data_IF_828212443588
#
_entry.id   IF_828212443588
#
_cell.length_a   1.000
_cell.length_b   1.000
_cell.length_c   1.000
_cell.angle_alpha   90.00
_cell.angle_beta   90.00
_cell.angle_gamma   90.00
#
_symmetry.space_group_name_H-M   'P 1'
#
loop_
_entity.id
_entity.type
_entity.pdbx_description
1 polymer ?
#
# COMPACT_ATOMS: atom_id res chain seq x y z
N UNK A 1 -1.31 7.71 0.23
CA UNK A 1 -1.41 7.90 -1.01
C UNK A 1 -0.96 8.11 -1.89
N UNK A 2 -0.16 9.27 -1.93
CA UNK A 2 0.59 10.15 -3.24
C UNK A 2 2.22 9.88 -2.99
N UNK A 3 2.19 9.73 -1.46
CA UNK A 3 4.22 9.53 -1.74
C UNK A 3 4.19 8.33 -0.96
N UNK A 4 5.73 8.14 -1.40
CA UNK A 4 5.70 5.89 -0.65
C UNK A 4 5.82 6.25 1.23
N UNK A 5 4.85 5.14 1.26
CA UNK A 5 4.61 4.52 2.86
C UNK A 5 6.07 5.23 3.69
N UNK A 6 7.62 4.61 3.32
CA UNK A 6 8.65 5.38 3.71
C UNK A 6 9.00 6.42 4.07
N UNK A 7 8.75 7.30 2.87
CA UNK A 7 9.15 8.79 3.07
C UNK A 7 7.90 9.29 3.97
N UNK A 8 6.36 9.00 4.09
CA UNK A 8 5.71 9.00 4.83
C UNK A 8 6.33 9.28 5.89
N UNK A 9 6.34 7.56 6.43
CA UNK A 9 6.51 7.78 7.89
C UNK A 9 7.81 8.61 8.44
N UNK A 10 9.13 8.66 7.54
CA UNK A 10 10.55 9.48 7.87
C UNK A 10 10.09 11.05 7.89
N UNK A 11 9.07 11.58 7.15
CA UNK A 11 8.60 12.97 7.59
C UNK A 11 7.61 12.98 8.41
N UNK A 12 6.81 12.33 8.63
CA UNK A 12 6.40 12.53 10.23
C UNK A 12 6.33 12.31 11.47
N UNK A 13 7.56 11.65 11.49
CA UNK A 13 7.79 11.37 12.70
C UNK A 13 8.15 12.59 13.65
N UNK A 14 9.41 13.21 12.77
CA UNK A 14 9.96 14.06 13.80
C UNK A 14 8.76 15.79 14.36
N UNK A 15 8.02 15.42 13.48
CA UNK A 15 6.77 16.20 13.85
C UNK A 15 5.70 15.35 14.92
N UNK A 16 6.04 13.80 15.32
CA UNK A 16 5.43 13.15 16.32
C UNK A 16 6.03 13.26 17.06
N UNK A 17 7.85 13.40 17.18
CA UNK A 17 8.40 13.11 18.52
C UNK A 17 7.82 14.89 18.94
N UNK A 18 8.21 15.91 18.44
CA UNK A 18 7.85 17.06 18.86
C UNK A 18 6.84 17.09 19.58
N UNK A 19 5.73 16.24 19.13
CA UNK A 19 4.33 16.56 19.77
C UNK A 19 4.64 15.88 21.08
N UNK A 20 5.39 14.10 21.18
CA UNK A 20 5.54 13.63 22.40
C UNK A 20 6.02 14.19 23.13
N UNK A 21 7.46 15.28 22.74
CA UNK A 21 8.54 15.46 23.81
C UNK A 21 7.52 16.39 24.78
N UNK A 22 6.25 16.66 24.83
CA UNK A 22 5.71 17.71 25.77
C UNK A 22 5.00 16.29 26.75
N UNK A 23 5.01 15.08 26.60
CA UNK A 23 4.99 14.26 27.33
C UNK A 23 6.21 13.70 28.22
N UNK A 24 5.75 12.84 29.47
CA UNK A 24 6.43 12.02 29.88
C UNK A 24 5.98 10.95 30.07
N UNK A 25 7.17 9.93 28.78
CA UNK A 25 7.61 8.19 28.44
C UNK A 25 6.79 7.50 29.76
N UNK A 26 7.22 7.98 30.91
CA UNK A 26 7.07 6.78 31.98
C UNK A 26 5.33 7.05 32.16
N UNK A 27 4.75 7.88 31.93
CA UNK A 27 3.51 8.05 32.93
C UNK A 27 2.73 7.56 31.66
N UNK A 28 2.97 8.08 30.24
CA UNK A 28 2.10 8.53 28.53
C UNK A 28 2.97 6.75 28.26
N UNK A 29 2.91 5.87 28.36
CA UNK A 29 4.02 5.09 27.27
C UNK A 29 3.04 4.28 26.69
N UNK A 30 1.78 4.57 26.81
CA UNK A 30 0.91 3.72 25.72
C UNK A 30 0.44 4.74 24.72
N UNK A 31 0.48 6.03 25.35
CA UNK A 31 -0.21 7.07 24.47
C UNK A 31 1.23 7.63 23.30
N UNK A 32 2.62 7.36 23.70
CA UNK A 32 3.85 6.96 22.79
C UNK A 32 3.78 5.79 21.85
N UNK A 33 3.17 5.18 22.55
CA UNK A 33 3.12 3.69 21.45
C UNK A 33 2.33 3.48 20.29
N UNK A 34 0.93 4.31 20.55
CA UNK A 34 -0.06 4.53 20.14
C UNK A 34 -0.06 5.33 18.83
N UNK A 35 0.49 6.83 19.38
CA UNK A 35 0.77 7.73 18.18
C UNK A 35 2.07 7.43 17.11
N UNK A 36 3.20 6.14 17.69
CA UNK A 36 4.05 6.28 16.81
C UNK A 36 3.71 4.86 16.02
N UNK A 37 3.26 4.02 16.41
CA UNK A 37 2.55 2.94 15.81
C UNK A 37 1.45 3.04 14.61
N UNK A 38 0.91 4.18 15.08
CA UNK A 38 -0.53 4.71 14.50
C UNK A 38 0.07 5.46 13.09
N UNK A 39 1.04 6.26 13.06
CA UNK A 39 1.89 7.00 12.03
C UNK A 39 1.98 6.20 10.70
N UNK A 40 3.11 4.90 11.76
CA UNK A 40 3.48 3.82 10.66
C UNK A 40 2.51 2.85 10.12
N UNK A 41 1.96 2.64 10.87
CA UNK A 41 0.48 1.44 10.18
C UNK A 41 -1.00 2.42 9.23
N UNK A 42 -0.86 3.71 9.35
CA UNK A 42 -1.35 5.06 8.61
C UNK A 42 -1.00 5.31 7.22
N UNK A 43 0.47 5.42 7.59
CA UNK A 43 1.78 5.13 6.25
C UNK A 43 1.22 4.13 5.18
N UNK A 44 0.97 2.56 5.59
CA UNK A 44 0.83 1.53 4.92
C UNK A 44 -0.31 1.56 4.45
N UNK A 45 -1.19 2.06 5.43
CA UNK A 45 -2.86 1.46 4.72
C UNK A 45 -3.11 2.79 3.57
N UNK A 46 -2.25 3.83 4.05
CA UNK A 46 -2.94 5.20 3.86
C UNK A 46 -2.23 4.69 1.97
N UNK A 47 -1.21 3.58 1.80
CA UNK A 47 -0.65 3.44 0.68
C UNK A 47 -1.54 2.58 -0.38
N UNK A 48 -2.41 1.76 0.33
CA UNK A 48 -3.47 1.25 -0.64
C UNK A 48 -4.69 1.94 -1.47
N UNK A 49 -4.75 3.28 -1.15
CA UNK A 49 -5.84 4.03 -1.44
C UNK A 49 -5.35 4.12 -3.33
N UNK A 50 -4.32 4.74 -3.89
CA UNK A 50 -4.09 4.86 -4.89
C UNK A 50 -3.06 3.75 -5.95
N UNK A 51 -3.26 3.91 -7.01
CA UNK A 51 -1.95 2.65 -7.78
C UNK A 51 -0.60 3.17 -7.11
N UNK A 52 -0.17 4.67 -7.35
CA UNK A 52 0.44 5.12 -6.67
C UNK A 52 1.76 5.26 -5.05
N UNK A 53 0.77 4.63 -4.67
CA UNK A 53 0.66 4.49 -3.21
C UNK A 53 2.11 3.93 -2.98
N UNK A 54 1.55 2.12 -3.18
CA UNK A 54 2.50 1.06 -3.24
C UNK A 54 2.85 -0.11 -4.52
N UNK A 55 4.14 0.13 -4.07
CA UNK A 55 4.57 -0.81 -5.02
C UNK A 55 3.74 -2.16 -5.44
N UNK A 56 3.34 -2.79 -4.73
CA UNK A 56 2.18 -4.01 -4.93
C UNK A 56 0.70 -3.61 -5.38
N UNK A 57 0.26 -2.38 -5.12
CA UNK A 57 -0.85 -2.03 -5.55
C UNK A 57 0.08 -1.42 -7.75
N UNK A 58 0.87 -1.52 -7.98
CA UNK A 58 1.11 -1.07 -9.18
C UNK A 58 1.47 -2.73 -10.02
N UNK A 59 2.19 -3.45 -9.29
CA UNK A 59 1.98 -5.50 -9.70
C UNK A 59 0.26 -5.63 -9.54
N UNK A 60 -0.22 -5.49 -8.74
CA UNK A 60 -1.31 -6.13 -9.25
C UNK A 60 -1.90 -5.44 -9.91
N UNK A 61 -2.32 -3.97 -10.75
CA UNK A 61 -2.59 -3.06 -11.47
C UNK A 61 -2.29 -3.36 -12.79
N UNK A 62 -1.13 -3.70 -13.04
CA UNK A 62 -0.19 -4.62 -14.27
C UNK A 62 -0.81 -5.89 -14.62
N UNK A 63 -1.06 -6.70 -13.71
CA UNK A 63 -1.17 -8.08 -13.61
C UNK A 63 -2.71 -8.28 -14.47
N UNK A 64 -3.62 -7.26 -14.00
CA UNK A 64 -4.95 -6.93 -14.03
C UNK A 64 -5.88 -6.02 -15.25
N UNK A 65 -4.24 -5.14 -15.98
CA UNK A 65 -4.74 -4.08 -16.77
C UNK A 65 -5.70 -2.74 -15.93
N UNK A 66 -5.54 -2.66 -14.81
CA UNK A 66 -6.12 -1.63 -13.93
C UNK A 66 -6.03 -0.20 -14.70
N UNK A 67 -6.60 0.39 -14.74
CA UNK A 67 -6.65 2.29 -15.17
C UNK A 67 -6.39 2.93 -13.64
N UNK A 68 -5.80 3.76 -13.57
CA UNK A 68 -5.86 4.88 -11.79
C UNK A 68 -7.21 4.56 -11.61
N UNK A 69 -7.94 4.60 -11.97
CA UNK A 69 -9.78 4.88 -11.44
C UNK A 69 -10.25 3.91 -11.00
N UNK A 70 -9.78 2.90 -11.98
CA UNK A 70 -10.46 1.48 -11.29
C UNK A 70 -9.58 0.64 -10.09
N UNK A 71 -8.39 1.34 -10.25
CA UNK A 71 -7.93 0.33 -8.71
C UNK A 71 -8.18 1.75 -7.77
N UNK A 72 -8.62 2.90 -7.56
CA UNK A 72 -9.22 3.84 -6.98
C UNK A 72 -10.55 3.81 -6.48
N UNK A 73 -11.30 2.92 -7.06
CA UNK A 73 -12.55 2.23 -6.73
C UNK A 73 -12.72 0.87 -5.65
N UNK A 74 -11.52 0.25 -5.74
CA UNK A 74 -11.21 -0.33 -4.97
C UNK A 74 -10.10 -0.75 -3.74
N UNK A 75 -9.35 0.21 -3.65
CA UNK A 75 -8.30 0.53 -2.75
C UNK A 75 -8.36 1.99 -2.22
N UNK A 76 -9.30 2.58 -2.07
CA UNK A 76 -10.00 3.67 -1.68
C UNK A 76 -10.65 3.35 -0.09
N UNK A 77 -11.88 2.41 -0.78
CA UNK A 77 -12.76 1.80 0.16
C UNK A 77 -12.47 1.11 1.06
N UNK A 78 -11.67 -0.10 0.61
CA UNK A 78 -10.77 -0.72 1.86
C UNK A 78 -9.85 -0.06 2.60
N UNK A 79 -9.28 0.95 2.00
CA UNK A 79 -8.66 2.17 3.02
C UNK A 79 -9.20 2.73 3.93
N UNK A 80 -10.39 2.68 3.41
CA UNK A 80 -11.47 4.22 4.30
C UNK A 80 -11.79 2.67 5.11
N UNK A 81 -11.94 1.22 5.08
CA UNK A 81 -12.58 0.74 6.10
C UNK A 81 -11.20 0.23 6.80
N UNK A 82 -10.02 0.12 6.41
CA UNK A 82 -8.89 -0.49 7.04
C UNK A 82 -8.76 0.82 8.26
N UNK A 83 -8.84 1.89 7.79
CA UNK A 83 -7.92 2.82 8.63
C UNK A 83 -8.49 3.26 10.17
N UNK A 84 -10.10 2.91 10.01
CA UNK A 84 -10.71 3.68 11.22
C UNK A 84 -10.69 2.30 11.88
N UNK A 85 -10.51 0.78 11.58
CA UNK A 85 -10.70 -0.38 12.38
C UNK A 85 -8.77 -0.57 12.44
N UNK A 86 -8.21 0.06 11.91
CA UNK A 86 -7.11 0.12 13.06
C UNK A 86 -6.60 0.79 14.08
N UNK A 87 -7.21 2.21 14.15
CA UNK A 87 -7.46 3.40 14.71
C UNK A 87 -8.14 2.43 16.01
N UNK A 88 -9.46 1.68 16.05
CA UNK A 88 -10.32 1.27 16.86
C UNK A 88 -9.46 0.07 17.85
N UNK A 89 -8.90 -1.19 17.00
CA UNK A 89 -8.07 -1.71 17.40
C UNK A 89 -7.22 -1.35 18.30
N UNK A 90 -6.24 -0.70 17.46
CA UNK A 90 -4.84 0.39 18.63
C UNK A 90 -5.61 1.34 19.52
N UNK A 91 -7.16 1.76 19.28
CA UNK A 91 -7.08 2.49 20.65
C UNK A 91 -7.46 1.71 22.14
N UNK A 92 -8.51 0.48 21.37
CA UNK A 92 -9.11 -0.49 22.08
C UNK A 92 -7.64 -1.10 23.38
N UNK A 93 -6.40 -1.30 22.35
CA UNK A 93 -5.73 -2.47 23.21
C UNK A 93 -4.56 -1.49 23.70
N UNK A 94 -4.09 -0.21 23.79
CA UNK A 94 -3.38 0.87 24.18
C UNK A 94 -4.32 1.58 25.18
N UNK A 95 -5.46 2.08 25.39
CA UNK A 95 -5.86 3.06 26.08
C UNK A 95 -5.37 4.35 25.65
N UNK A 96 -5.08 4.79 24.43
CA UNK A 96 -3.97 6.23 24.94
C UNK A 96 -4.79 7.56 25.88
N UNK A 97 -3.94 8.51 26.08
CA UNK A 97 -4.78 9.65 27.02
C UNK A 97 -4.85 11.28 25.89
N UNK A 98 -5.57 10.68 25.54
CA UNK A 98 -5.99 12.16 24.38
C UNK A 98 -6.10 13.08 25.09
N UNK A 99 -6.10 13.20 26.10
CA UNK A 99 -6.87 14.45 26.91
C UNK A 99 -5.87 15.72 26.96
N UNK A 100 -4.81 15.74 26.71
CA UNK A 100 -3.37 16.58 26.85
C UNK A 100 -4.16 17.58 25.57
N UNK A 101 -3.43 18.91 26.30
CA UNK A 101 -3.45 20.23 25.57
C UNK A 101 -2.10 20.50 25.22
N UNK A 102 -1.51 20.63 24.14
CA UNK A 102 -0.52 21.29 23.42
C UNK A 102 -0.58 22.44 23.07
N UNK A 103 0.56 23.82 23.22
CA UNK A 103 0.62 25.06 22.87
C UNK A 103 1.65 24.44 21.89
N UNK A 104 1.61 24.18 20.40
CA UNK A 104 2.45 24.23 19.19
C UNK A 104 2.94 25.09 18.34
N UNK A 105 4.18 25.49 18.29
CA UNK A 105 4.40 26.79 18.04
C UNK A 105 4.59 26.18 16.50
N UNK A 106 3.59 26.69 15.48
CA UNK A 106 3.72 26.02 15.03
C UNK A 106 4.46 26.98 13.88
N UNK A 107 5.62 26.81 13.31
CA UNK A 107 6.19 27.62 12.61
C UNK A 107 5.42 27.75 10.79
N UNK A 108 4.94 29.21 10.90
CA UNK A 108 3.82 29.36 9.97
C UNK A 108 4.82 29.24 8.53
N UNK A 109 4.27 28.41 7.47
CA UNK A 109 5.13 27.97 6.31
C UNK A 109 4.75 29.08 5.23
N UNK A 110 5.35 29.57 4.44
CA UNK A 110 5.00 30.73 3.78
C UNK A 110 5.34 30.27 2.54
N UNK A 111 3.56 30.07 1.99
CA UNK A 111 3.92 29.88 0.07
C UNK A 111 4.64 31.23 -0.61
N UNK A 112 5.88 29.90 -1.44
CA UNK A 112 6.53 30.14 -2.00
C UNK A 112 6.11 29.65 -3.57
N UNK A 113 6.84 30.40 -4.60
CA UNK A 113 6.15 30.18 -6.20
C UNK A 113 6.60 28.66 -6.41
N UNK A 114 7.26 27.98 -6.24
CA UNK A 114 7.40 26.88 -5.95
C UNK A 114 6.67 26.02 -5.46
N UNK A 115 6.26 26.20 -4.40
CA UNK A 115 5.14 25.41 -3.32
C UNK A 115 3.54 25.35 -4.58
N UNK A 116 3.21 26.21 -4.90
CA UNK A 116 1.84 27.11 -5.85
C UNK A 116 2.39 25.92 -6.47
N UNK A 117 3.35 26.28 -7.76
CA UNK A 117 3.48 25.29 -8.76
C UNK A 117 3.17 23.99 -8.73
N UNK A 118 4.10 23.57 -7.71
CA UNK A 118 4.21 21.91 -7.12
C UNK A 118 2.73 21.44 -6.83
N UNK A 119 1.46 22.55 -6.16
CA UNK A 119 0.39 22.00 -5.99
C UNK A 119 -0.63 22.06 -6.97
N UNK A 120 -0.44 22.96 -8.19
CA UNK A 120 -0.91 23.06 -9.15
C UNK A 120 -0.78 22.08 -10.08
N UNK A 121 0.85 21.77 -11.00
CA UNK A 121 0.91 20.43 -10.98
C UNK A 121 0.37 18.94 -10.52
N UNK A 122 0.24 18.89 -9.45
CA UNK A 122 -0.11 17.88 -8.85
C UNK A 122 -1.44 17.63 -8.86
N UNK A 123 -3.04 18.82 -8.68
CA UNK A 123 -4.02 19.26 -8.81
C UNK A 123 -4.47 18.90 -10.19
N UNK A 124 -3.42 19.00 -10.99
CA UNK A 124 -3.86 18.91 -12.68
C UNK A 124 -3.85 17.58 -13.01
N UNK A 125 -2.54 16.79 -12.54
CA UNK A 125 -2.40 15.63 -12.65
C UNK A 125 -3.48 14.61 -12.44
N UNK A 126 -3.58 14.48 -10.62
CA UNK A 126 -4.44 13.96 -9.86
C UNK A 126 -6.52 14.14 -10.60
N UNK A 127 -6.48 15.44 -11.17
CA UNK A 127 -7.72 15.39 -12.05
C UNK A 127 -7.86 14.35 -13.15
N UNK A 128 -6.65 14.75 -14.01
CA UNK A 128 -6.23 14.18 -15.42
C UNK A 128 -6.68 12.90 -15.34
N UNK A 129 -5.41 12.21 -14.21
CA UNK A 129 -6.14 10.35 -13.55
C UNK A 129 -7.50 10.12 -13.32
N UNK A 130 -8.11 10.95 -13.12
CA UNK A 130 -9.86 10.41 -12.26
C UNK A 130 -10.29 10.41 -13.35
N UNK A 131 -10.23 11.59 -14.39
CA UNK A 131 -11.09 11.60 -15.73
C UNK A 131 -10.21 11.23 -16.91
N UNK A 132 -9.27 10.15 -17.11
CA UNK A 132 -8.40 9.60 -18.22
C UNK A 132 -9.30 8.72 -18.66
N UNK A 133 -10.06 8.43 -18.20
CA UNK A 133 -11.21 7.35 -19.44
C UNK A 133 -11.93 7.94 -20.03
N UNK A 134 -12.48 9.05 -19.59
CA UNK A 134 -12.87 10.42 -20.53
C UNK A 134 -12.85 10.98 -20.94
N UNK A 135 -10.96 11.69 -20.34
CA UNK A 135 -10.35 12.49 -21.67
C UNK A 135 -9.99 11.03 -22.64
N UNK A 136 -9.37 10.20 -22.55
CA UNK A 136 -9.05 9.00 -23.58
C UNK A 136 -9.84 8.81 -24.56
N UNK A 137 -11.24 8.94 -24.24
CA UNK A 137 -11.90 9.05 -25.05
C UNK A 137 -12.71 10.20 -26.09
N UNK A 138 -12.67 11.39 -25.20
CA UNK A 138 -12.41 12.51 -26.16
C UNK A 138 -11.38 12.70 -27.26
N UNK A 139 -10.13 12.27 -26.88
CA UNK A 139 -8.87 12.26 -27.30
C UNK A 139 -9.26 10.92 -28.61
N UNK A 140 -9.71 10.39 -29.28
CA UNK A 140 -9.98 9.23 -29.83
C UNK A 140 -8.83 7.89 -29.12
N UNK A 141 -9.18 7.81 -28.32
CA UNK A 141 -9.24 5.95 -27.72
C UNK A 141 -7.33 5.83 -27.41
N UNK A 142 -6.97 6.88 -26.76
CA UNK A 142 -4.91 7.28 -26.53
C UNK A 142 -5.40 6.02 -25.42
N UNK A 143 -4.26 5.17 -26.43
CA UNK A 143 -4.36 3.99 -25.33
C UNK A 143 -2.83 4.35 -23.84
N UNK A 144 -3.88 3.25 -22.46
CA UNK A 144 -2.58 3.97 -21.28
C UNK A 144 -2.29 5.39 -20.96
N UNK A 145 -3.43 6.18 -21.30
CA UNK A 145 -3.19 7.60 -21.14
C UNK A 145 -2.80 8.00 -19.66
N UNK A 146 -2.88 7.21 -18.84
CA UNK A 146 -2.82 7.37 -17.12
C UNK A 146 -0.85 7.07 -17.10
N UNK A 147 -0.36 6.05 -18.05
CA UNK A 147 1.15 6.68 -18.57
C UNK A 147 1.72 7.67 -18.88
N UNK A 148 1.05 8.57 -20.03
CA UNK A 148 1.21 9.50 -20.53
C UNK A 148 0.79 10.69 -19.86
N UNK A 149 -0.14 10.60 -18.85
CA UNK A 149 -0.65 11.65 -17.80
C UNK A 149 1.01 11.54 -16.90
N UNK A 150 1.28 10.31 -16.35
CA UNK A 150 2.69 10.49 -15.22
C UNK A 150 3.97 10.81 -16.02
N UNK A 151 4.16 10.48 -17.17
CA UNK A 151 4.86 11.22 -17.91
C UNK A 151 5.40 12.43 -18.10
N UNK A 152 4.28 13.16 -18.46
CA UNK A 152 4.01 14.30 -18.91
C UNK A 152 3.59 15.31 -17.81
N UNK A 153 3.50 14.92 -16.62
CA UNK A 153 3.77 15.73 -15.10
C UNK A 153 5.23 15.59 -14.59
N UNK A 154 6.15 14.79 -15.28
CA UNK A 154 7.50 14.78 -14.66
C UNK A 154 8.72 15.46 -15.55
N UNK A 155 7.89 15.88 -16.83
CA UNK A 155 8.29 16.88 -17.97
C UNK A 155 7.68 17.96 -17.49
N UNK A 156 6.84 18.16 -17.04
CA UNK A 156 6.50 19.67 -16.64
C UNK A 156 7.36 19.95 -15.34
N UNK A 157 7.50 18.83 -14.49
CA UNK A 157 8.15 19.17 -12.89
C UNK A 157 9.45 19.46 -13.47
N UNK A 158 10.37 18.84 -14.24
CA UNK A 158 11.77 19.56 -14.87
C UNK A 158 11.56 20.59 -15.75
N UNK A 159 10.76 20.94 -15.98
CA UNK A 159 10.53 22.44 -17.28
C UNK A 159 10.64 23.52 -16.18
N UNK A 160 9.52 23.43 -15.21
CA UNK A 160 9.01 24.20 -14.42
C UNK A 160 10.71 24.41 -13.24
N UNK A 161 11.40 23.74 -13.33
CA UNK A 161 12.59 23.65 -11.88
C UNK A 161 12.12 23.93 -10.68
N UNK A 162 10.80 22.73 -10.43
CA UNK A 162 10.57 22.70 -9.34
C UNK A 162 11.43 21.83 -8.91
N UNK A 163 11.77 20.73 -9.02
CA UNK A 163 12.62 19.66 -9.29
C UNK A 163 13.70 19.48 -10.26
N UNK A 164 15.17 19.01 -9.43
CA UNK A 164 15.87 18.72 -10.58
C UNK A 164 16.37 17.39 -10.81
N UNK A 165 16.53 17.45 -12.32
CA UNK A 165 16.50 15.74 -12.24
C UNK A 165 17.37 14.94 -11.55
N UNK A 166 18.24 15.45 -10.77
CA UNK A 166 19.14 14.84 -9.85
C UNK A 166 18.02 14.35 -8.53
N UNK A 167 17.75 15.09 -8.11
CA UNK A 167 16.18 15.36 -7.21
C UNK A 167 15.31 14.07 -7.66
N UNK A 168 14.61 13.87 -9.13
CA UNK A 168 13.72 13.19 -9.50
C UNK A 168 14.28 11.62 -9.50
N UNK A 169 15.74 11.55 -10.00
CA UNK A 169 16.28 10.47 -9.73
C UNK A 169 16.96 9.58 -8.87
N UNK A 170 17.16 10.37 -8.04
CA UNK A 170 17.37 10.12 -6.31
C UNK A 170 16.68 9.56 -5.39
N UNK A 171 14.69 10.09 -6.10
CA UNK A 171 13.77 9.40 -5.27
C UNK A 171 13.00 8.89 -6.33
N UNK A 172 13.92 8.08 -7.28
CA UNK A 172 13.26 6.77 -7.81
C UNK A 172 13.67 5.25 -7.58
N UNK A 173 12.72 4.86 -7.23
CA UNK A 173 12.84 3.70 -7.05
C UNK A 173 13.59 2.53 -8.29
N UNK A 174 14.29 2.91 -8.75
CA UNK A 174 14.78 2.22 -10.09
C UNK A 174 14.79 0.03 -10.04
N UNK A 175 14.91 0.01 -8.67
CA UNK A 175 14.98 -1.59 -8.29
C UNK A 175 13.61 -2.41 -8.47
N UNK A 176 12.45 -1.25 -8.23
CA UNK A 176 10.92 -1.98 -8.05
C UNK A 176 10.39 -1.73 -9.32
N UNK A 177 11.02 -0.71 -10.20
CA UNK A 177 10.84 -0.88 -11.79
C UNK A 177 11.10 -1.71 -12.37
N UNK A 178 12.51 -2.27 -12.45
CA UNK A 178 12.85 -3.15 -12.45
C UNK A 178 12.39 -4.93 -12.50
N UNK A 179 11.88 -4.70 -11.21
CA UNK A 179 11.06 -5.84 -10.49
C UNK A 179 9.91 -6.07 -11.20
N UNK A 180 9.25 -4.77 -11.41
CA UNK A 180 7.36 -4.88 -12.22
C UNK A 180 8.25 -5.35 -13.57
N UNK A 181 9.37 -5.27 -14.20
CA UNK A 181 9.14 -6.12 -15.76
C UNK A 181 9.35 -7.44 -15.03
N UNK A 182 10.42 -7.65 -14.10
CA UNK A 182 10.41 -9.17 -13.79
C UNK A 182 9.36 -10.16 -13.34
N UNK A 183 8.53 -9.54 -12.74
CA UNK A 183 7.32 -10.17 -12.63
C UNK A 183 6.42 -10.29 -13.56
N UNK A 184 5.84 -9.60 -14.54
CA UNK A 184 5.57 -9.60 -15.81
C UNK A 184 6.35 -10.32 -16.96
N UNK A 185 7.38 -11.11 -16.50
CA UNK A 185 8.27 -12.16 -17.39
C UNK A 185 7.85 -13.42 -16.57
N UNK A 186 7.98 -13.48 -15.56
CA UNK A 186 7.30 -14.42 -14.69
C UNK A 186 6.47 -15.08 -14.99
N UNK A 187 5.23 -13.96 -15.06
CA UNK A 187 3.72 -14.42 -15.41
C UNK A 187 3.74 -14.89 -16.77
N UNK A 188 4.32 -14.60 -17.50
CA UNK A 188 4.29 -14.94 -19.09
C UNK A 188 5.18 -16.20 -19.51
N UNK A 189 5.57 -16.27 -18.55
CA UNK A 189 7.17 -17.79 -18.76
C UNK A 189 6.02 -19.03 -18.53
N UNK A 190 5.78 -18.22 -16.85
CA UNK A 190 4.50 -19.73 -16.02
C UNK A 190 2.97 -20.00 -16.91
N UNK A 191 2.96 -19.54 -17.95
CA UNK A 191 2.16 -19.52 -18.89
C UNK A 191 2.42 -20.20 -19.82
N UNK A 192 3.55 -19.90 -20.61
CA UNK A 192 3.98 -20.52 -22.21
C UNK A 192 4.90 -21.55 -21.46
N UNK A 193 5.33 -22.00 -20.38
CA UNK A 193 6.14 -23.17 -20.16
C UNK A 193 4.87 -24.20 -19.55
N UNK A 194 3.72 -24.13 -19.18
CA UNK A 194 2.53 -24.73 -18.70
C UNK A 194 2.88 -25.19 -17.60
N UNK A 195 3.41 -24.43 -17.00
CA UNK A 195 4.02 -24.79 -15.31
C UNK A 195 2.29 -23.97 -14.54
N UNK A 196 1.69 -23.10 -14.98
CA UNK A 196 0.32 -22.42 -14.75
C UNK A 196 -0.53 -23.55 -14.47
N UNK A 197 -0.67 -24.98 -15.76
CA UNK A 197 -1.32 -25.87 -15.41
C UNK A 197 -1.26 -26.84 -14.44
N UNK A 198 0.27 -27.29 -14.28
CA UNK A 198 1.11 -27.98 -12.85
C UNK A 198 0.38 -27.83 -11.94
N UNK A 199 0.46 -26.26 -11.33
CA UNK A 199 -0.20 -25.32 -9.94
C UNK A 199 -1.28 -25.41 -10.32
N UNK A 200 -2.18 -25.59 -11.43
CA UNK A 200 -3.75 -25.44 -11.55
C UNK A 200 -3.70 -26.98 -11.21
N UNK A 201 -3.52 -28.00 -11.43
CA UNK A 201 -4.33 -29.37 -11.13
C UNK A 201 -3.75 -29.64 -9.88
N UNK A 202 -2.97 -29.16 -9.38
CA UNK A 202 -2.32 -29.88 -7.92
C UNK A 202 -3.32 -28.51 -6.89
N UNK A 203 -3.52 -27.67 -7.26
CA UNK A 203 -4.86 -26.65 -6.49
C UNK A 203 -6.08 -27.24 -6.94
N UNK A 204 -6.41 -27.79 -7.97
CA UNK A 204 -7.69 -28.50 -8.37
C UNK A 204 -8.22 -29.84 -7.61
N UNK A 205 -6.86 -30.30 -7.32
CA UNK A 205 -6.75 -31.69 -6.22
C UNK A 205 -6.98 -31.42 -5.11
N UNK A 206 -5.94 -30.64 -4.35
CA UNK A 206 -6.08 -29.93 -3.20
C UNK A 206 -7.43 -29.24 -2.76
N UNK A 207 -8.03 -28.66 -3.39
CA UNK A 207 -8.96 -27.39 -3.00
C UNK A 207 -9.99 -27.03 -3.79
N UNK A 208 -10.22 -28.25 -5.15
CA UNK A 208 -11.58 -28.04 -6.11
C UNK A 208 -13.11 -28.00 -5.52
N UNK A 209 -12.82 -29.00 -4.49
CA UNK A 209 -14.05 -29.21 -3.62
C UNK A 209 -14.30 -28.19 -2.58
N UNK A 210 -13.38 -26.97 -1.79
CA UNK A 210 -13.28 -26.20 -1.28
C UNK A 210 -14.38 -24.95 -1.78
N UNK A 211 -15.07 -24.56 -0.52
CA UNK A 211 -15.69 -23.26 -1.05
C UNK A 211 -14.69 -22.24 -1.31
N UNK A 212 -15.24 -21.31 -1.93
CA UNK A 212 -14.38 -20.08 -2.84
C UNK A 212 -13.44 -19.17 -1.84
N UNK A 213 -14.85 -19.32 -0.81
CA UNK A 213 -14.27 -17.94 0.69
C UNK A 213 -12.87 -19.00 1.52
N UNK A 214 -12.80 -20.06 1.45
CA UNK A 214 -11.95 -20.87 1.81
C UNK A 214 -10.15 -20.67 1.72
N UNK A 215 -10.24 -20.66 0.37
CA UNK A 215 -9.22 -20.24 -0.54
C UNK A 215 -8.52 -18.81 -0.37
N UNK A 216 -10.20 -17.74 -0.03
CA UNK A 216 -9.54 -16.49 -0.07
C UNK A 216 -9.31 -16.28 1.15
N UNK A 217 -9.72 -17.23 2.15
CA UNK A 217 -9.27 -16.85 3.36
C UNK A 217 -7.62 -17.35 3.53
N UNK A 218 -7.17 -18.26 2.83
CA UNK A 218 -5.77 -19.44 3.21
C UNK A 218 -5.03 -18.49 2.43
N UNK A 219 -5.11 -17.84 1.41
CA UNK A 219 -4.43 -16.82 0.23
C UNK A 219 -4.50 -15.57 1.10
N UNK A 220 -5.03 -14.86 1.78
CA UNK A 220 -5.22 -13.69 2.70
C UNK A 220 -4.19 -13.94 3.85
N UNK A 221 -4.44 -15.32 4.75
CA UNK A 221 -3.49 -15.64 5.54
C UNK A 221 -2.12 -15.68 5.27
N UNK A 222 -1.91 -16.59 4.33
CA UNK A 222 -0.69 -16.53 3.34
C UNK A 222 0.20 -15.24 3.90
N UNK A 223 -0.65 -14.78 2.44
CA UNK A 223 -0.05 -13.09 2.31
C UNK A 223 0.66 -12.38 3.25
N UNK A 224 -0.42 -11.76 4.15
CA UNK A 224 -0.50 -10.91 5.47
C UNK A 224 0.56 -11.68 6.03
N UNK A 225 0.72 -13.01 6.69
CA UNK A 225 1.96 -13.65 7.10
C UNK A 225 3.52 -13.72 6.54
N UNK A 226 3.17 -14.15 5.47
CA UNK A 226 4.89 -13.91 4.96
C UNK A 226 5.50 -12.73 4.11
N UNK A 227 4.36 -11.44 4.62
CA UNK A 227 4.76 -10.27 4.13
C UNK A 227 5.65 -9.93 5.18
N UNK A 228 5.21 -10.26 6.65
CA UNK A 228 6.11 -10.06 7.94
C UNK A 228 7.66 -10.37 8.32
N UNK A 229 8.23 -11.21 7.40
CA UNK A 229 9.00 -12.03 6.98
C UNK A 229 9.89 -11.36 5.79
N UNK A 230 9.46 -10.69 4.45
CA UNK A 230 9.50 -10.27 3.15
C UNK A 230 9.48 -9.40 2.79
N UNK A 231 9.87 -8.88 2.02
CA UNK A 231 10.02 -7.37 1.18
C UNK A 231 8.42 -7.48 0.33
N UNK A 232 7.53 -6.76 1.27
CA UNK A 232 5.80 -6.45 0.17
C UNK A 232 6.20 -6.40 -0.73
N UNK A 233 6.82 -5.72 -1.87
CA UNK A 233 7.32 -5.38 -2.81
C UNK A 233 7.88 -6.86 -3.54
N UNK A 234 8.72 -7.51 -2.74
CA UNK A 234 8.93 -8.85 -3.68
C UNK A 234 7.72 -9.87 -2.91
N UNK A 235 6.94 -9.78 -2.38
CA UNK A 235 6.01 -11.06 -1.91
C UNK A 235 4.84 -10.38 -3.18
N UNK A 236 4.07 -9.40 -3.72
CA UNK A 236 3.75 -9.21 -4.52
C UNK A 236 3.88 -9.65 -5.93
N UNK A 237 5.02 -8.94 -6.68
CA UNK A 237 6.39 -9.97 -7.54
C UNK A 237 6.27 -11.39 -7.59
N UNK A 238 6.20 -11.95 -6.58
CA UNK A 238 6.55 -13.50 -6.79
C UNK A 238 4.67 -13.61 -6.85
N UNK A 239 4.40 -13.44 -6.02
CA UNK A 239 2.88 -13.82 -5.98
C UNK A 239 1.66 -13.40 -6.51
N UNK A 240 1.45 -12.79 -7.27
CA UNK A 240 0.76 -11.76 -7.90
C UNK A 240 0.77 -12.73 -9.38
N UNK A 241 1.49 -12.74 -10.42
CA UNK A 241 1.44 -13.61 -11.20
C UNK A 241 1.62 -14.98 -10.54
N UNK A 242 1.65 -15.66 -10.05
CA UNK A 242 1.18 -17.03 -9.46
C UNK A 242 -0.11 -17.31 -9.62
N UNK A 243 -0.50 -16.18 -8.85
CA UNK A 243 -2.21 -16.55 -7.97
C UNK A 243 -3.33 -16.21 -9.14
N UNK A 244 -2.75 -15.36 -9.86
CA UNK A 244 -3.46 -15.19 -11.23
C UNK A 244 -3.86 -16.12 -12.27
N UNK A 245 -2.35 -16.98 -12.36
CA UNK A 245 -3.14 -18.06 -13.14
C UNK A 245 -3.30 -19.50 -12.89
N UNK A 246 -3.32 -19.19 -11.06
CA UNK A 246 -4.07 -20.50 -10.42
C UNK A 246 -5.31 -20.23 -10.46
N UNK A 247 -5.87 -18.63 -10.18
CA UNK A 247 -7.21 -18.15 -10.05
C UNK A 247 -8.01 -18.30 -11.76
N UNK A 248 -6.87 -18.22 -13.02
CA UNK A 248 -7.49 -18.63 -14.25
C UNK A 248 -8.15 -20.36 -14.32
N UNK A 249 -6.80 -21.08 -13.19
CA UNK A 249 -7.47 -22.20 -13.53
C UNK A 249 -8.45 -22.91 -12.80
N UNK A 250 -8.76 -22.80 -11.68
CA UNK A 250 -9.65 -22.60 -10.44
C UNK A 250 -10.85 -22.34 -10.88
N UNK A 251 -11.10 -21.45 -12.29
CA UNK A 251 -12.52 -21.25 -12.89
C UNK A 251 -12.78 -19.79 -11.80
N UNK A 252 -12.22 -19.24 -11.07
CA UNK A 252 -12.28 -18.05 -10.20
C UNK A 252 -11.81 -17.12 -11.01
N UNK A 253 -12.30 -15.80 -10.60
CA UNK A 253 -11.76 -14.59 -10.81
C UNK A 253 -10.63 -13.86 -10.29
N UNK A 254 -9.62 -14.46 -11.80
CA UNK A 254 -8.00 -13.78 -11.16
C UNK A 254 -8.17 -12.63 -10.58
N UNK A 255 -8.93 -11.15 -11.03
CA UNK A 255 -9.32 -10.06 -9.75
C UNK A 255 -9.58 -9.77 -8.09
N UNK A 256 -10.02 -11.29 -8.08
CA UNK A 256 -9.87 -11.74 -6.65
C UNK A 256 -8.55 -11.84 -5.94
N UNK A 257 -8.03 -12.93 -6.42
CA UNK A 257 -7.03 -13.47 -5.46
C UNK A 257 -5.74 -12.34 -6.10
N UNK A 258 -5.67 -11.72 -7.25
CA UNK A 258 -4.70 -10.64 -6.89
C UNK A 258 -4.94 -9.71 -6.21
N UNK A 259 -6.15 -8.95 -6.42
CA UNK A 259 -6.46 -8.02 -5.57
C UNK A 259 -5.90 -8.24 -4.01
N UNK A 260 -6.33 -9.31 -3.36
CA UNK A 260 -5.77 -10.07 -1.93
C UNK A 260 -4.72 -9.81 -1.99
N UNK A 261 -3.31 -10.16 -2.83
CA UNK A 261 -2.08 -10.33 -2.80
C UNK A 261 -1.84 -8.74 -2.83
N UNK A 262 -2.04 -7.83 -3.56
CA UNK A 262 -1.82 -6.25 -4.02
C UNK A 262 -2.16 -5.74 -2.46
N UNK A 263 -3.35 -5.70 -2.19
CA UNK A 263 -3.92 -5.14 -1.00
C UNK A 263 -2.97 -5.74 0.35
N UNK A 264 -3.00 -7.10 0.67
CA UNK A 264 -2.24 -8.05 1.96
C UNK A 264 -1.36 -7.60 1.85
N UNK A 265 -0.38 -7.67 0.76
CA UNK A 265 1.45 -7.32 1.02
C UNK A 265 1.72 -6.30 1.46
N UNK A 266 0.80 -5.32 1.78
CA UNK A 266 0.94 -3.73 2.21
C UNK A 266 0.34 -3.97 3.91
N UNK A 267 -0.15 -4.96 4.52
CA UNK A 267 -0.48 -5.43 6.03
C UNK A 267 0.15 -6.13 6.39
N UNK A 268 1.33 -5.07 7.07
CA UNK A 268 2.55 -5.93 7.59
C UNK A 268 2.79 -4.81 8.59
N UNK A 269 2.26 -5.51 10.01
CA UNK A 269 1.94 -4.46 11.21
C UNK A 269 2.92 -4.99 12.29
N UNK A 270 3.45 -6.69 12.08
CA UNK A 270 3.53 -7.03 13.56
C UNK A 270 5.30 -6.90 13.73
N UNK A 271 6.26 -6.68 12.80
CA UNK A 271 7.74 -6.83 12.81
C UNK A 271 8.36 -5.62 12.38
N UNK A 272 9.31 -4.60 13.39
CA UNK A 272 10.34 -3.83 12.48
C UNK A 272 10.62 -3.65 10.85
N UNK A 273 11.50 -4.91 11.17
CA UNK A 273 11.77 -5.51 9.28
C UNK A 273 10.97 -5.19 8.48
N UNK A 274 9.41 -5.45 9.11
CA UNK A 274 8.80 -6.07 8.12
C UNK A 274 8.12 -4.80 6.76
N UNK A 275 8.65 -3.62 7.17
CA UNK A 275 8.29 -2.31 6.58
C UNK A 275 9.08 -1.14 7.04
N UNK A 276 9.87 -0.73 6.02
CA UNK A 276 10.30 0.85 6.54
C UNK A 276 9.46 1.40 8.00
N UNK A 277 8.26 1.77 7.51
CA UNK A 277 7.44 2.88 8.17
C UNK A 277 7.42 2.09 9.69
N UNK A 278 7.58 1.35 10.04
CA UNK A 278 7.77 0.38 10.98
C UNK A 278 8.73 0.08 11.81
N UNK A 279 10.08 0.05 10.92
CA UNK A 279 11.44 0.39 11.23
C UNK A 279 11.96 1.79 11.82
N UNK A 280 11.04 2.68 10.92
CA UNK A 280 11.76 4.20 11.28
C UNK A 280 11.14 4.39 12.51
N UNK A 281 9.66 3.76 13.01
CA UNK A 281 9.01 4.28 14.47
C UNK A 281 9.65 3.62 15.29
N UNK A 282 9.90 2.18 14.79
CA UNK A 282 11.11 1.24 15.94
C UNK A 282 12.29 2.12 16.54
N UNK A 283 13.08 2.19 15.54
CA UNK A 283 14.21 3.20 15.65
C UNK A 283 14.72 4.11 16.37
N UNK A 284 13.29 4.68 17.21
CA UNK A 284 13.00 5.78 17.83
C UNK A 284 13.69 5.91 19.35
N UNK A 285 13.59 4.56 19.24
CA UNK A 285 13.73 4.01 20.79
C UNK A 285 12.76 3.78 21.84
N UNK A 286 11.51 4.45 21.25
CA UNK A 286 10.11 4.22 21.98
C UNK A 286 9.77 2.99 22.48
N UNK A 287 9.52 2.41 21.38
CA UNK A 287 8.60 1.08 21.24
C UNK A 287 9.21 -0.29 21.39
N UNK A 288 8.51 -0.92 22.58
CA UNK A 288 9.23 -2.37 22.66
C UNK A 288 8.79 -3.78 21.62
N UNK A 289 9.86 -4.26 20.86
CA UNK A 289 9.13 -5.26 20.18
C UNK A 289 8.00 -6.30 19.98
N UNK A 290 7.93 -6.56 21.57
CA UNK A 290 6.50 -6.88 22.23
C UNK A 290 5.59 -6.07 21.80
N UNK A 291 5.52 -5.07 21.95
CA UNK A 291 4.24 -4.44 22.09
C UNK A 291 3.51 -3.59 20.39
N UNK A 292 4.56 -3.64 19.75
CA UNK A 292 4.74 -4.02 17.82
C UNK A 292 4.07 -5.31 17.54
N UNK A 293 4.67 -6.57 18.28
CA UNK A 293 4.26 -7.81 17.95
C UNK A 293 2.73 -7.92 18.48
N UNK A 294 2.54 -7.95 19.37
CA UNK A 294 1.27 -7.87 20.49
C UNK A 294 0.10 -7.02 19.07
N UNK A 295 -0.19 -5.72 19.00
CA UNK A 295 -0.85 -5.03 18.04
C UNK A 295 -0.74 -5.60 16.99
N UNK A 296 0.37 -5.31 16.37
CA UNK A 296 0.15 -6.20 14.78
C UNK A 296 -0.30 -7.02 14.79
N UNK A 297 -0.27 -8.06 15.82
CA UNK A 297 -0.56 -9.54 15.44
C UNK A 297 -2.38 -9.24 15.65
N UNK A 298 -2.35 -8.82 16.49
CA UNK A 298 -4.33 -8.53 16.24
C UNK A 298 -5.04 -8.16 15.02
N UNK A 299 -4.18 -6.80 14.53
CA UNK A 299 -4.32 -5.88 13.74
C UNK A 299 -4.35 -7.38 12.18
N UNK A 300 -3.40 -8.05 12.27
CA UNK A 300 -3.33 -8.66 10.78
C UNK A 300 -4.72 -9.56 11.31
N UNK A 301 -4.80 -10.15 12.43
CA UNK A 301 -5.84 -10.98 12.02
C UNK A 301 -7.34 -10.52 11.58
N UNK A 302 -7.13 -9.32 12.45
CA UNK A 302 -8.17 -7.91 12.11
C UNK A 302 -8.65 -7.73 10.37
N UNK A 303 -7.13 -7.66 9.93
CA UNK A 303 -6.83 -7.50 8.28
C UNK A 303 -7.16 -9.07 7.37
N UNK A 304 -6.53 -9.61 7.90
CA UNK A 304 -7.18 -11.24 7.04
C UNK A 304 -8.71 -11.15 7.09
N UNK A 305 -9.23 -11.20 7.83
CA UNK A 305 -10.94 -10.88 8.11
C UNK A 305 -11.66 -9.95 6.92
N UNK A 306 -11.06 -8.26 7.28
CA UNK A 306 -11.75 -7.56 6.85
C UNK A 306 -11.49 -8.07 5.04
N UNK A 307 -10.03 -8.33 4.85
CA UNK A 307 -9.76 -8.23 3.35
C UNK A 307 -10.54 -9.30 2.84
N UNK A 308 -10.55 -10.47 3.68
CA UNK A 308 -10.99 -12.26 3.18
C UNK A 308 -13.07 -11.53 2.77
N UNK A 309 -13.29 -10.86 3.63
CA UNK A 309 -15.05 -10.58 3.43
C UNK A 309 -15.02 -9.90 2.32
N UNK A 310 -14.31 -8.46 2.97
CA UNK A 310 -14.20 -7.64 1.43
C UNK A 310 -13.92 -8.18 -0.29
N UNK A 311 -13.10 -8.82 -0.14
CA UNK A 311 -12.89 -9.96 -1.70
C UNK A 311 -14.04 -10.69 -1.77
N UNK A 312 -14.40 -11.25 -0.94
CA UNK A 312 -15.90 -12.35 -0.86
C UNK A 312 -16.83 -11.23 -1.63
N UNK A 313 -17.16 -10.15 -1.14
CA UNK A 313 -18.75 -9.60 -1.14
C UNK A 313 -18.49 -8.79 -2.51
N UNK A 314 -17.07 -8.10 -3.05
CA UNK A 314 -16.71 -7.21 -4.11
C UNK A 314 -15.60 -7.62 -4.82
N UNK A 315 -15.21 -8.67 -4.90
CA UNK A 315 -14.06 -8.69 -6.45
C UNK A 315 -13.95 -10.47 -6.48
N UNK A 316 -15.16 -11.15 -5.75
CA UNK A 316 -15.91 -12.55 -6.96
C UNK A 316 -17.03 -12.28 -7.72
#
# INVERSE_FOLDING_TARGET
MWISNTATAAMMLPLVLGILSNLDIRSERNTFVFVLLGVAYSASIGGLGTLVGSPPNAIAAAQLNLDFITWMKYGVPIMLVLLPIMFIVMYLMLRPNLKHKFDLKLEVLEWNNKRVITMIIFLVTVFCWIFSSFISSAFGGVKDLDTVIAVSAAIVIGVTGVASWSQIQENTEWGVLMLFGGGLTLSAILQSSGASLVMADFMKDTFGNSHWFVIILAVTTFIIVLTEFTSNTASAALLVPIFATVAQALGMPVMALTMIIGIGASCAFMLPVATPPNAIVFGSGYIKQTEMVRVGGVLNLVCILVISLFAWFFWL
#
